data_IF_122054754597
#
_entry.id   IF_122054754597
#
_cell.length_a   1.000
_cell.length_b   1.000
_cell.length_c   1.000
_cell.angle_alpha   90.00
_cell.angle_beta   90.00
_cell.angle_gamma   90.00
#
_symmetry.space_group_name_H-M   'P 1'
#
loop_
_entity.id
_entity.type
_entity.pdbx_description
1 polymer ?
#
# COMPACT_ATOMS: atom_id res chain seq x y z
N UNK A 1 24.36 -65.11 26.77
CA UNK A 1 23.17 -64.37 26.53
C UNK A 1 23.88 -63.18 25.93
N UNK A 2 22.61 -63.23 24.36
CA UNK A 2 23.03 -62.06 23.93
C UNK A 2 21.88 -61.09 23.92
N UNK A 3 22.28 -60.04 24.51
CA UNK A 3 21.42 -58.67 24.54
C UNK A 3 21.06 -58.18 22.96
N UNK A 4 19.90 -58.25 22.81
CA UNK A 4 19.17 -57.38 21.38
C UNK A 4 19.05 -56.06 21.51
N UNK A 5 19.73 -54.69 21.02
CA UNK A 5 19.84 -53.68 21.24
C UNK A 5 18.85 -53.33 20.33
N UNK A 6 17.46 -52.79 21.19
CA UNK A 6 16.64 -52.25 19.72
C UNK A 6 16.90 -50.59 19.41
N UNK A 7 17.57 -50.75 18.42
CA UNK A 7 17.66 -49.24 17.92
C UNK A 7 15.94 -48.74 17.61
N UNK A 8 14.97 -47.75 17.93
CA UNK A 8 13.72 -47.01 17.57
C UNK A 8 14.20 -45.98 16.58
N UNK A 9 14.12 -46.04 15.23
CA UNK A 9 14.50 -44.69 14.11
C UNK A 9 12.87 -44.08 14.29
N UNK A 10 13.14 -42.29 14.92
CA UNK A 10 12.31 -41.65 14.84
C UNK A 10 12.21 -40.96 13.91
N UNK A 11 11.09 -41.17 12.86
CA UNK A 11 11.20 -40.66 11.21
C UNK A 11 9.85 -39.23 11.54
N UNK A 12 11.06 -38.06 11.91
CA UNK A 12 10.28 -36.62 12.15
C UNK A 12 9.65 -36.45 10.66
N UNK A 13 8.61 -36.61 10.95
CA UNK A 13 7.48 -35.79 9.81
C UNK A 13 7.70 -34.77 9.99
N UNK A 14 7.95 -33.70 9.08
CA UNK A 14 8.31 -32.35 9.36
C UNK A 14 6.95 -32.06 8.06
N UNK A 15 5.89 -31.45 9.05
CA UNK A 15 4.13 -31.51 8.30
C UNK A 15 5.16 -29.80 8.04
N UNK A 16 5.42 -29.41 6.65
CA UNK A 16 5.11 -27.88 6.18
C UNK A 16 3.82 -27.63 6.85
N UNK A 17 3.05 -26.60 7.22
CA UNK A 17 2.50 -25.89 7.50
C UNK A 17 2.55 -24.80 6.11
N UNK A 18 1.87 -24.68 4.68
CA UNK A 18 1.28 -23.84 3.79
C UNK A 18 0.46 -23.09 4.51
N UNK A 19 0.68 -22.25 5.41
CA UNK A 19 -0.22 -21.07 5.58
C UNK A 19 -0.59 -20.55 3.94
N UNK A 20 -1.79 -20.69 3.71
CA UNK A 20 -2.16 -20.24 2.34
C UNK A 20 -2.94 -19.23 3.27
N UNK A 21 -2.60 -17.59 3.31
CA UNK A 21 -3.18 -16.87 3.45
C UNK A 21 -4.23 -16.73 2.71
N UNK A 22 -5.46 -17.03 2.38
CA UNK A 22 -6.98 -16.66 2.02
C UNK A 22 -6.86 -15.20 2.43
N UNK A 23 -6.59 -14.23 1.23
CA UNK A 23 -7.34 -12.76 1.16
C UNK A 23 -8.56 -12.77 1.43
N UNK A 24 -8.93 -12.65 2.26
CA UNK A 24 -10.64 -12.59 2.41
C UNK A 24 -10.90 -11.26 1.45
N UNK A 25 -11.52 -11.22 -0.08
CA UNK A 25 -11.63 -10.54 -0.61
C UNK A 25 -13.54 -9.70 0.17
N UNK A 26 -13.27 -8.49 0.28
CA UNK A 26 -14.14 -7.69 0.44
C UNK A 26 -15.43 -8.07 1.38
N UNK A 27 -15.65 -7.03 2.39
CA UNK A 27 -16.54 -6.25 3.69
C UNK A 27 -16.05 -5.94 4.72
N UNK A 28 -14.99 -5.52 4.90
CA UNK A 28 -13.88 -5.08 5.91
C UNK A 28 -14.01 -3.03 5.47
N UNK A 29 -14.61 -2.87 6.58
CA UNK A 29 -14.53 -1.32 6.68
C UNK A 29 -12.46 -0.67 6.85
N UNK A 30 -12.87 0.51 5.70
CA UNK A 30 -11.27 1.10 5.66
C UNK A 30 -10.55 1.39 6.87
N UNK A 31 -9.57 0.35 7.23
CA UNK A 31 -8.62 1.09 8.39
C UNK A 31 -7.16 1.79 7.85
N UNK A 32 -7.18 3.08 8.84
CA UNK A 32 -5.64 3.79 8.48
C UNK A 32 -4.90 3.14 8.51
N UNK A 33 -3.82 3.73 7.60
CA UNK A 33 -2.53 2.51 7.99
C UNK A 33 -1.63 2.92 8.75
N UNK A 34 -0.78 1.97 9.40
CA UNK A 34 -0.02 1.77 10.93
C UNK A 34 1.01 2.38 9.95
N UNK A 35 1.67 3.82 10.89
CA UNK A 35 2.68 4.30 10.55
C UNK A 35 3.93 3.33 10.63
N UNK A 36 4.58 2.91 10.16
CA UNK A 36 6.45 2.02 10.86
C UNK A 36 7.54 2.97 10.07
N UNK A 37 8.66 3.01 10.91
CA UNK A 37 9.85 3.47 10.28
C UNK A 37 10.03 3.51 8.89
N UNK A 38 9.16 2.22 8.32
CA UNK A 38 9.59 1.21 7.16
C UNK A 38 8.63 2.15 5.84
N UNK A 39 7.73 2.94 6.63
CA UNK A 39 6.56 2.97 5.78
C UNK A 39 6.71 4.85 5.00
N UNK A 40 6.55 5.21 4.04
CA UNK A 40 6.48 6.58 4.07
C UNK A 40 4.98 6.46 3.07
N UNK A 41 4.96 7.86 2.81
CA UNK A 41 3.61 8.42 1.99
C UNK A 41 3.87 9.21 1.14
N UNK A 42 3.36 9.09 -0.01
CA UNK A 42 3.96 9.14 -1.14
C UNK A 42 2.97 9.21 -2.45
N UNK A 43 2.95 10.47 -3.24
CA UNK A 43 2.01 10.28 -4.48
C UNK A 43 3.15 9.51 -5.62
N UNK A 44 2.44 8.86 -6.48
CA UNK A 44 3.26 7.84 -7.43
C UNK A 44 2.62 8.27 -8.53
N UNK A 45 3.83 9.03 -9.57
CA UNK A 45 4.13 9.91 -10.42
C UNK A 45 3.86 8.92 -11.43
N UNK A 46 4.70 7.75 -11.79
CA UNK A 46 5.34 7.11 -12.84
C UNK A 46 5.59 5.65 -12.58
N UNK A 47 5.12 4.73 -12.91
CA UNK A 47 5.72 3.40 -12.77
C UNK A 47 6.48 2.63 -14.42
N UNK A 48 7.65 2.65 -14.15
CA UNK A 48 8.05 1.80 -15.43
C UNK A 48 9.10 0.30 -15.13
N UNK A 49 8.98 -0.24 -16.46
CA UNK A 49 9.87 -1.62 -16.46
C UNK A 49 10.87 -1.05 -17.15
N UNK A 50 12.28 -1.38 -16.61
CA UNK A 50 13.26 -1.27 -16.95
C UNK A 50 14.26 -2.05 -16.35
N UNK A 51 14.99 -3.05 -17.36
CA UNK A 51 15.76 -3.91 -17.20
C UNK A 51 15.36 -5.09 -16.49
N UNK A 52 14.29 -5.31 -16.59
CA UNK A 52 13.44 -6.33 -15.72
C UNK A 52 12.91 -6.24 -14.26
N UNK A 53 12.80 -4.59 -13.80
CA UNK A 53 12.45 -4.29 -12.52
C UNK A 53 11.78 -2.93 -12.99
N UNK A 54 10.36 -3.37 -12.27
CA UNK A 54 9.64 -2.09 -11.91
C UNK A 54 10.05 -0.99 -11.13
N UNK A 55 10.11 -0.02 -11.41
CA UNK A 55 10.40 1.17 -10.86
C UNK A 55 9.06 2.15 -10.71
N UNK A 56 8.86 2.51 -9.31
CA UNK A 56 8.70 4.15 -8.83
C UNK A 56 9.09 5.32 -9.49
N UNK A 57 8.47 6.28 -9.80
CA UNK A 57 8.63 7.79 -9.69
C UNK A 57 7.90 8.16 -8.39
N UNK A 58 8.00 8.78 -7.45
CA UNK A 58 7.21 8.89 -6.20
C UNK A 58 8.01 10.75 -6.11
N UNK A 59 7.06 10.97 -5.07
CA UNK A 59 7.12 12.06 -4.39
C UNK A 59 7.01 11.94 -3.20
N UNK A 60 7.19 11.57 -2.06
CA UNK A 60 7.07 11.58 -0.78
C UNK A 60 6.42 13.20 -0.01
N UNK A 61 5.39 12.75 0.90
CA UNK A 61 4.54 13.84 1.25
C UNK A 61 4.40 13.46 2.67
N UNK A 62 3.95 14.53 4.18
CA UNK A 62 3.59 14.06 5.03
C UNK A 62 2.09 14.09 5.11
N UNK A 63 1.80 12.85 5.57
CA UNK A 63 0.24 12.63 5.77
C UNK A 63 0.07 12.78 7.05
N UNK A 64 -0.83 13.36 7.48
CA UNK A 64 -1.41 13.70 8.88
C UNK A 64 -3.33 12.95 8.94
N UNK A 65 -3.67 12.35 10.03
CA UNK A 65 -4.98 11.95 10.37
C UNK A 65 -5.19 12.35 11.55
N UNK A 66 -6.62 12.59 11.86
CA UNK A 66 -7.61 13.00 12.87
C UNK A 66 -7.02 14.12 13.80
N UNK A 67 -6.50 14.03 14.94
CA UNK A 67 -5.73 15.14 16.09
C UNK A 67 -4.77 15.91 15.42
N UNK A 68 -3.63 14.90 14.66
CA UNK A 68 -2.47 15.40 14.67
C UNK A 68 -2.82 16.15 13.19
N UNK A 69 -3.77 15.93 12.47
CA UNK A 69 -4.27 16.58 11.07
C UNK A 69 -4.60 17.83 11.50
N UNK A 70 -5.93 18.08 12.30
CA UNK A 70 -6.27 19.25 12.85
C UNK A 70 -5.23 20.13 13.74
N UNK A 71 -4.51 19.85 13.99
CA UNK A 71 -3.34 20.41 14.66
C UNK A 71 -2.25 20.92 13.83
N UNK A 72 -1.76 20.41 12.58
CA UNK A 72 -0.78 20.76 11.87
C UNK A 72 -1.91 21.72 10.93
N UNK A 73 -3.15 21.54 10.30
CA UNK A 73 -3.92 22.29 9.67
C UNK A 73 -4.29 23.78 10.17
N UNK A 74 -4.49 24.16 12.08
CA UNK A 74 -4.43 24.81 12.53
C UNK A 74 -3.19 25.80 12.79
N UNK A 75 -2.06 25.00 12.45
CA UNK A 75 -0.65 25.94 12.43
C UNK A 75 -0.58 26.72 10.62
N UNK A 76 -0.43 25.88 10.10
CA UNK A 76 -0.78 25.95 8.71
C UNK A 76 -1.70 26.99 8.39
N UNK A 77 -2.74 27.08 8.37
CA UNK A 77 -4.15 27.80 8.03
C UNK A 77 -4.80 28.40 9.14
N UNK A 78 -3.96 29.18 9.91
CA UNK A 78 -4.41 30.01 11.09
C UNK A 78 -5.67 31.36 10.98
N UNK A 79 -5.61 31.57 9.54
CA UNK A 79 -7.01 32.68 8.69
C UNK A 79 -7.95 31.29 8.26
N UNK A 80 -8.21 30.24 8.08
CA UNK A 80 -9.01 29.35 8.06
C UNK A 80 -10.59 29.70 8.41
N UNK A 81 -10.99 29.95 9.28
CA UNK A 81 -11.60 30.22 10.21
C UNK A 81 -12.49 28.65 10.97
N UNK A 82 -11.47 27.45 10.35
CA UNK A 82 -12.16 26.38 10.98
C UNK A 82 -11.51 25.75 12.05
N UNK A 83 -12.11 25.00 12.78
CA UNK A 83 -11.81 24.43 14.11
C UNK A 83 -10.81 23.04 14.26
N UNK A 84 -10.65 22.93 12.95
CA UNK A 84 -9.86 21.63 12.68
C UNK A 84 -10.11 21.12 10.75
N UNK A 85 -9.46 20.06 10.71
CA UNK A 85 -9.46 19.58 8.97
C UNK A 85 -11.10 19.14 8.47
N UNK A 86 -11.46 19.81 7.48
CA UNK A 86 -12.55 18.98 7.18
C UNK A 86 -12.99 17.99 6.89
N UNK A 87 -11.85 16.94 6.49
CA UNK A 87 -12.51 15.93 5.86
C UNK A 87 -11.37 15.09 6.81
N UNK A 88 -10.79 15.28 7.90
CA UNK A 88 -10.11 14.65 8.67
C UNK A 88 -8.74 14.25 8.72
N UNK A 89 -8.11 15.08 7.72
CA UNK A 89 -6.64 14.31 7.15
C UNK A 89 -5.97 15.90 6.67
N UNK A 90 -5.26 16.08 6.64
CA UNK A 90 -3.94 17.02 6.03
C UNK A 90 -2.99 16.48 5.35
N UNK A 91 -2.65 17.17 4.27
CA UNK A 91 -1.25 16.97 3.68
C UNK A 91 -0.22 17.90 3.37
N UNK A 92 1.07 17.79 3.34
CA UNK A 92 1.94 18.66 3.50
C UNK A 92 2.94 18.17 2.67
N UNK A 93 2.87 18.96 1.09
CA UNK A 93 4.00 18.70 0.07
C UNK A 93 4.30 20.50 -0.11
N UNK A 94 4.95 20.74 0.81
CA UNK A 94 5.91 22.33 0.67
C UNK A 94 7.10 21.82 -0.96
N UNK A 95 7.84 20.93 -1.00
CA UNK A 95 8.22 20.69 -2.18
C UNK A 95 7.89 19.45 -2.80
N UNK A 96 7.90 19.54 -4.48
CA UNK A 96 7.99 17.86 -5.17
C UNK A 96 9.33 17.76 -5.23
N UNK A 97 9.93 16.63 -4.65
CA UNK A 97 10.72 16.28 -4.84
C UNK A 97 11.31 14.28 -4.97
N UNK A 98 11.47 14.68 -6.68
CA UNK A 98 11.04 13.32 -7.31
C UNK A 98 12.30 12.14 -7.54
N UNK A 99 11.91 10.97 -6.72
CA UNK A 99 12.79 10.07 -6.64
C UNK A 99 12.51 8.59 -7.32
N UNK A 100 13.17 8.03 -7.72
CA UNK A 100 12.90 6.48 -7.93
C UNK A 100 13.17 5.90 -7.05
N UNK A 101 12.04 4.33 -6.89
CA UNK A 101 12.04 3.14 -5.92
C UNK A 101 11.61 1.76 -6.55
N UNK A 102 12.45 1.00 -6.64
CA UNK A 102 12.51 -0.08 -7.13
C UNK A 102 11.40 -0.67 -6.32
N UNK A 103 10.49 -1.89 -7.00
CA UNK A 103 9.39 -2.26 -6.46
C UNK A 103 9.76 -4.15 -6.54
N UNK A 104 9.52 -4.90 -5.27
CA UNK A 104 9.87 -6.39 -5.48
C UNK A 104 8.87 -7.02 -6.00
N UNK A 105 9.78 -7.70 -7.18
CA UNK A 105 8.66 -9.18 -7.67
C UNK A 105 7.41 -9.63 -7.13
N UNK A 106 7.51 -9.13 -5.30
CA UNK A 106 6.41 -10.19 -4.71
C UNK A 106 5.90 -8.93 -4.09
N UNK A 107 6.05 -7.51 -4.26
CA UNK A 107 5.60 -6.61 -3.08
C UNK A 107 3.55 -7.08 -3.00
N UNK A 108 3.16 -6.50 -1.99
CA UNK A 108 1.93 -6.76 -1.19
C UNK A 108 1.49 -5.45 -2.11
N UNK A 109 0.75 -5.52 -2.48
CA UNK A 109 -0.82 -4.32 -3.39
C UNK A 109 -1.99 -4.34 -2.99
N UNK A 110 -2.14 -3.15 -2.35
CA UNK A 110 -3.71 -3.02 -1.94
C UNK A 110 -4.36 -1.81 -2.44
N UNK A 111 -5.82 -1.82 -2.85
CA UNK A 111 -6.46 -0.99 -3.64
C UNK A 111 -7.46 -0.44 -2.81
N UNK A 112 -8.05 0.78 -2.55
CA UNK A 112 -9.77 1.08 -2.20
C UNK A 112 -10.61 1.49 -3.60
N UNK A 113 -9.87 1.92 -4.19
CA UNK A 113 -10.97 2.99 -5.36
C UNK A 113 -10.18 2.84 -6.44
N UNK A 114 -10.52 2.40 -7.62
CA UNK A 114 -9.71 2.23 -8.72
C UNK A 114 -11.10 1.63 -9.91
N UNK A 115 -11.18 1.84 -10.99
CA UNK A 115 -11.41 0.90 -12.36
C UNK A 115 -10.64 -0.10 -13.11
N UNK A 116 -11.20 -0.96 -13.31
CA UNK A 116 -10.57 -2.16 -14.05
C UNK A 116 -10.79 -1.86 -15.54
N UNK A 117 -11.78 -0.85 -16.12
CA UNK A 117 -11.67 -1.01 -17.63
C UNK A 117 -12.47 -0.14 -18.08
N UNK A 118 -12.48 1.03 -17.71
CA UNK A 118 -12.75 2.33 -17.91
C UNK A 118 -13.84 2.82 -18.15
N UNK A 119 -15.14 2.02 -17.50
CA UNK A 119 -16.18 2.21 -17.36
C UNK A 119 -16.87 2.74 -16.30
N UNK A 120 -17.71 3.33 -16.15
CA UNK A 120 -18.26 3.95 -14.83
C UNK A 120 -19.03 2.73 -14.21
N UNK A 121 -19.34 1.88 -14.43
CA UNK A 121 -20.20 0.51 -13.85
C UNK A 121 -19.28 -0.59 -13.55
N UNK A 122 -18.22 -0.69 -13.84
CA UNK A 122 -16.64 -0.91 -13.24
C UNK A 122 -15.56 -0.70 -12.44
N UNK A 123 -16.14 0.72 -11.58
CA UNK A 123 -15.59 1.53 -10.49
C UNK A 123 -16.13 0.60 -9.20
N UNK A 124 -15.13 0.30 -8.51
CA UNK A 124 -15.15 -0.29 -7.84
C UNK A 124 -14.92 0.44 -6.33
N UNK A 125 -15.30 0.32 -5.31
CA UNK A 125 -15.30 0.82 -3.75
C UNK A 125 -15.15 -0.35 -3.15
N UNK A 126 -14.39 -1.47 -3.42
CA UNK A 126 -14.29 -2.50 -2.36
C UNK A 126 -13.03 -2.15 -1.41
N UNK A 127 -13.06 -2.04 -0.07
CA UNK A 127 -11.93 -1.99 0.93
C UNK A 127 -10.98 -3.17 0.50
N UNK A 128 -9.59 -3.16 0.05
CA UNK A 128 -8.61 -3.62 0.86
C UNK A 128 -8.11 -4.38 -0.22
N UNK A 129 -8.74 -3.87 -1.10
CA UNK A 129 -8.30 -5.09 -2.60
C UNK A 129 -7.25 -5.34 -3.15
N UNK A 130 -6.91 -6.99 -2.95
CA UNK A 130 -5.39 -6.99 -2.92
C UNK A 130 -5.01 -7.56 -4.30
N UNK A 131 -4.13 -7.10 -5.44
CA UNK A 131 -3.95 -6.37 -6.60
C UNK A 131 -2.68 -7.67 -6.93
N UNK A 132 -2.31 -7.93 -8.06
CA UNK A 132 -1.02 -8.29 -8.72
C UNK A 132 -0.08 -7.16 -9.34
N UNK A 133 1.23 -7.19 -9.26
CA UNK A 133 2.08 -6.30 -9.81
C UNK A 133 1.50 -5.61 -10.91
N UNK A 134 1.30 -6.46 -12.02
CA UNK A 134 0.62 -6.11 -13.44
C UNK A 134 -0.28 -5.81 -13.34
N UNK A 135 -1.50 -6.31 -11.95
CA UNK A 135 -2.68 -5.44 -12.33
C UNK A 135 -2.74 -4.23 -11.87
N UNK A 136 -1.88 -4.40 -11.15
CA UNK A 136 -1.23 -2.30 -10.22
C UNK A 136 -1.13 -1.33 -11.47
N UNK A 137 -0.29 -2.11 -12.28
CA UNK A 137 0.39 -1.61 -13.64
C UNK A 137 -0.60 -0.95 -14.64
N UNK A 138 -2.20 -2.01 -14.87
CA UNK A 138 -2.86 -1.85 -15.94
C UNK A 138 -3.81 -0.85 -15.09
N UNK A 139 -3.85 -0.94 -13.90
CA UNK A 139 -4.90 0.09 -13.12
C UNK A 139 -4.28 1.50 -13.51
N UNK A 140 -2.79 1.76 -13.09
CA UNK A 140 -2.29 2.76 -12.81
C UNK A 140 -1.93 3.20 -14.36
N UNK A 141 -2.03 2.79 -15.42
CA UNK A 141 -2.18 3.61 -16.76
C UNK A 141 -3.87 3.47 -17.58
N UNK A 142 -4.73 3.15 -16.56
CA UNK A 142 -5.91 3.42 -16.57
C UNK A 142 -6.67 4.94 -15.65
N UNK A 143 -7.03 5.66 -16.55
CA UNK A 143 -7.06 7.16 -15.54
C UNK A 143 -8.21 7.71 -16.40
N UNK A 144 -9.11 6.82 -17.33
CA UNK A 144 -10.29 7.24 -17.63
C UNK A 144 -11.33 7.49 -16.71
N UNK A 145 -11.52 6.82 -15.95
CA UNK A 145 -13.11 7.41 -14.87
C UNK A 145 -11.95 7.41 -13.22
N UNK A 146 -10.97 7.02 -12.85
CA UNK A 146 -10.57 7.01 -11.44
C UNK A 146 -8.97 7.33 -11.51
N UNK A 147 -8.37 8.41 -11.90
CA UNK A 147 -7.10 9.04 -12.35
C UNK A 147 -6.54 8.32 -10.75
N UNK A 148 -5.96 7.16 -10.25
CA UNK A 148 -5.46 7.07 -9.41
C UNK A 148 -4.15 7.61 -8.75
N UNK A 149 -3.31 8.10 -9.98
CA UNK A 149 -2.22 8.69 -9.45
C UNK A 149 -1.94 10.45 -8.85
N UNK A 150 -3.85 10.16 -8.46
CA UNK A 150 -4.20 11.50 -7.55
C UNK A 150 -4.39 11.16 -6.14
N UNK A 151 -4.59 9.84 -5.98
CA UNK A 151 -4.02 9.22 -4.33
C UNK A 151 -3.03 9.22 -4.03
N UNK A 152 -2.67 9.20 -2.76
CA UNK A 152 -1.38 9.18 -2.11
C UNK A 152 -1.40 7.28 -1.79
N UNK A 153 -0.23 6.64 -1.36
CA UNK A 153 0.36 5.37 -1.22
C UNK A 153 1.07 5.38 -0.02
N UNK A 154 0.91 4.27 0.74
CA UNK A 154 1.82 4.20 1.85
C UNK A 154 2.62 3.23 1.53
N UNK A 155 3.93 3.32 1.19
CA UNK A 155 5.01 2.70 0.57
C UNK A 155 6.09 2.20 1.50
N UNK A 156 5.89 0.48 1.71
CA UNK A 156 6.41 -0.05 3.15
C UNK A 156 8.14 -0.48 2.04
N UNK A 157 8.67 0.27 2.46
CA UNK A 157 10.48 -0.43 1.72
C UNK A 157 11.19 -1.07 2.84
N UNK A 158 11.82 -1.89 2.42
CA UNK A 158 12.55 -2.82 3.49
C UNK A 158 13.48 -3.08 2.15
N UNK A 159 15.12 -3.25 2.64
CA UNK A 159 16.07 -3.61 1.67
C UNK A 159 16.30 -2.84 0.44
N UNK A 160 16.07 -1.49 0.36
CA UNK A 160 16.03 -0.36 -0.45
C UNK A 160 15.17 -1.10 -1.55
N UNK A 161 14.16 -1.72 -1.30
CA UNK A 161 12.59 -2.01 -2.32
C UNK A 161 11.45 -1.84 -1.53
N UNK A 162 10.27 -1.37 -2.47
CA UNK A 162 9.09 -1.49 -1.95
C UNK A 162 8.06 -3.09 -1.71
N UNK A 163 8.35 -3.01 -1.00
CA UNK A 163 7.86 -4.50 -0.62
C UNK A 163 6.21 -4.32 -0.22
N UNK A 164 5.81 -3.07 0.04
CA UNK A 164 3.96 -3.23 -0.35
C UNK A 164 3.93 -1.86 -0.42
N UNK A 165 2.64 -1.76 -1.11
CA UNK A 165 2.07 -0.29 -1.88
C UNK A 165 0.46 -0.25 -1.36
N UNK A 166 -0.09 0.45 -0.62
CA UNK A 166 -1.53 0.67 -0.19
C UNK A 166 -2.16 2.05 -0.22
N UNK A 167 -2.96 2.05 -1.47
CA UNK A 167 -3.56 3.18 -1.64
C UNK A 167 -4.31 4.05 -0.55
N UNK A 168 -3.85 4.92 -0.38
CA UNK A 168 -4.47 5.85 0.68
C UNK A 168 -5.98 6.47 0.32
N UNK A 169 -7.23 5.75 1.00
CA UNK A 169 -8.83 6.19 0.23
C UNK A 169 -8.46 7.71 0.79
N UNK A 170 -9.23 8.68 -0.04
CA UNK A 170 -9.58 10.13 0.21
C UNK A 170 -11.26 9.98 -0.33
N UNK A 171 -11.74 10.43 0.79
CA UNK A 171 -13.18 10.83 1.02
C UNK A 171 -14.12 11.64 0.14
#
# INVERSE_FOLDING_TARGET
MKKTGLSVAVTGLAVLFFIATAYAVGNEEYKPVEKTSDTTTAYIHQIVNKDGKVLLTVDDIDWYEGAEADKVFLEREPDSGEEGTPDGYYIVNDKEELHALEVAPNAQIVMQVFDKTGKIEDVDVDWNQAVTLTEFQEIFMNNKIVDVSQYPFHLTVQDGKVVKIIQQYLP
#
